data_IF_805740402433
#
_entry.id   IF_805740402433
#
_cell.length_a   1.000
_cell.length_b   1.000
_cell.length_c   1.000
_cell.angle_alpha   90.00
_cell.angle_beta   90.00
_cell.angle_gamma   90.00
#
_symmetry.space_group_name_H-M   'P 1'
#
loop_
_entity.id
_entity.type
_entity.pdbx_description
1 polymer ?
#
# COMPACT_ATOMS: atom_id res chain seq x y z
N UNK A 1 8.83 1.80 -8.08
CA UNK A 1 8.96 0.49 -7.48
C UNK A 1 10.15 -0.69 -8.92
N UNK A 2 9.41 -0.74 -10.18
CA UNK A 2 10.43 -1.93 -10.60
C UNK A 2 11.71 -1.23 -11.04
N UNK A 3 12.23 -0.31 -11.68
CA UNK A 3 13.43 0.21 -11.31
C UNK A 3 14.72 -0.46 -10.45
N UNK A 4 14.01 0.45 -9.08
CA UNK A 4 14.61 -0.17 -7.92
C UNK A 4 14.64 -1.50 -7.83
N UNK A 5 13.98 -2.42 -7.94
CA UNK A 5 13.72 -3.76 -7.88
C UNK A 5 15.35 -4.49 -8.93
N UNK A 6 15.07 -3.89 -9.88
CA UNK A 6 15.86 -4.16 -11.31
C UNK A 6 17.21 -3.92 -11.05
N UNK A 7 17.59 -2.65 -9.96
CA UNK A 7 18.89 -2.43 -9.78
C UNK A 7 19.41 -3.15 -8.80
N UNK A 8 18.50 -3.20 -7.65
CA UNK A 8 18.70 -3.52 -6.26
C UNK A 8 18.99 -5.23 -5.84
N UNK A 9 18.37 -5.89 -7.04
CA UNK A 9 18.01 -7.20 -6.59
C UNK A 9 18.68 -8.08 -7.64
N UNK A 10 19.03 -7.01 -8.91
CA UNK A 10 19.44 -7.88 -10.34
C UNK A 10 18.45 -8.51 -11.01
N UNK A 11 17.17 -8.07 -10.97
CA UNK A 11 15.58 -8.09 -11.82
C UNK A 11 15.52 -7.71 -13.25
N UNK A 12 14.62 -8.59 -14.17
CA UNK A 12 14.73 -7.88 -15.27
C UNK A 12 13.33 -7.87 -15.80
N UNK A 13 12.56 -6.99 -14.73
CA UNK A 13 10.85 -6.19 -14.96
C UNK A 13 11.23 -5.22 -16.46
N UNK A 14 10.51 -5.55 -17.39
CA UNK A 14 9.83 -4.50 -17.85
C UNK A 14 8.91 -3.66 -17.95
N UNK A 15 9.29 -2.28 -17.28
CA UNK A 15 8.32 -1.72 -16.68
C UNK A 15 7.04 -0.81 -17.48
N UNK A 16 7.50 -0.94 -18.71
CA UNK A 16 6.64 -0.65 -19.45
C UNK A 16 5.90 -1.96 -20.13
N UNK A 17 5.07 -2.52 -19.34
CA UNK A 17 4.67 -4.01 -19.74
C UNK A 17 3.52 -3.74 -17.90
N UNK A 18 3.79 -2.87 -17.58
CA UNK A 18 2.99 -3.21 -16.34
C UNK A 18 1.95 -1.04 -15.87
N UNK A 19 0.92 -1.55 -16.13
CA UNK A 19 -0.07 -0.39 -15.31
C UNK A 19 0.02 -0.40 -14.22
N UNK A 20 0.07 1.00 -13.71
CA UNK A 20 -0.17 1.50 -12.44
C UNK A 20 -1.91 1.67 -11.94
N UNK A 21 -2.28 0.62 -11.39
CA UNK A 21 -3.76 1.02 -11.04
C UNK A 21 -3.83 1.39 -9.44
N UNK A 22 -4.79 2.35 -8.86
CA UNK A 22 -4.93 3.02 -7.53
C UNK A 22 -6.29 3.21 -7.19
N UNK A 23 -6.79 2.78 -6.02
CA UNK A 23 -8.28 2.98 -6.09
C UNK A 23 -8.50 2.65 -4.61
N UNK A 24 -9.54 3.35 -3.60
CA UNK A 24 -10.29 3.41 -2.18
C UNK A 24 -10.84 2.34 -1.91
N UNK A 25 -10.59 1.34 -1.33
CA UNK A 25 -11.14 -0.17 -0.64
C UNK A 25 -12.12 0.63 0.45
N UNK A 26 -13.55 0.61 0.07
CA UNK A 26 -14.23 0.80 1.12
C UNK A 26 -14.43 -0.37 2.12
N UNK A 27 -14.43 -0.82 2.17
CA UNK A 27 -14.54 -2.37 3.17
C UNK A 27 -13.33 -2.04 3.62
N UNK A 28 -12.01 -1.93 3.59
CA UNK A 28 -10.89 -1.82 4.23
C UNK A 28 -10.66 -0.56 4.71
N UNK A 29 -11.19 0.68 4.79
CA UNK A 29 -10.62 2.08 4.27
C UNK A 29 -9.37 2.38 4.51
N UNK A 30 -8.93 1.99 2.64
CA UNK A 30 -7.70 2.11 2.24
C UNK A 30 -7.35 2.22 0.78
N UNK A 31 -6.57 2.96 0.42
CA UNK A 31 -5.91 3.47 -1.23
C UNK A 31 -4.93 2.63 -1.43
N UNK A 32 -5.68 1.08 -2.03
CA UNK A 32 -4.73 0.20 -2.33
C UNK A 32 -4.38 0.27 -3.95
N UNK A 33 -2.77 0.41 -3.94
CA UNK A 33 -1.82 0.53 -5.35
C UNK A 33 -1.50 -0.65 -5.80
N UNK A 34 -1.45 -1.49 -7.23
CA UNK A 34 -1.46 -2.77 -7.91
C UNK A 34 -0.62 -2.01 -8.95
N UNK A 35 0.17 -3.48 -9.61
CA UNK A 35 0.46 -2.76 -11.02
C UNK A 35 0.08 -4.19 -11.62
N UNK A 36 -0.66 -4.14 -12.87
CA UNK A 36 -1.58 -4.87 -13.61
C UNK A 36 -0.18 -4.99 -14.68
N UNK A 37 -0.47 -6.52 -15.14
CA UNK A 37 0.84 -6.96 -16.20
C UNK A 37 -0.37 -6.73 -17.19
N UNK A 38 0.26 -6.14 -18.27
CA UNK A 38 -0.30 -6.20 -19.56
C UNK A 38 -0.46 -7.15 -20.56
N UNK A 39 0.67 -7.75 -20.59
CA UNK A 39 0.74 -9.18 -21.59
C UNK A 39 1.53 -10.15 -20.73
N UNK A 40 1.52 -11.81 -20.97
CA UNK A 40 1.82 -12.82 -20.14
C UNK A 40 3.61 -12.30 -20.34
N UNK A 41 4.44 -12.44 -19.35
CA UNK A 41 5.63 -12.24 -18.66
C UNK A 41 6.29 -13.24 -18.00
N UNK A 42 7.32 -13.45 -18.09
CA UNK A 42 8.00 -13.82 -16.96
C UNK A 42 9.36 -13.18 -16.78
N UNK A 43 9.42 -12.88 -15.28
CA UNK A 43 10.50 -11.89 -15.11
C UNK A 43 11.77 -12.93 -13.64
N UNK A 44 12.71 -12.59 -13.84
CA UNK A 44 13.64 -13.48 -13.28
C UNK A 44 14.06 -12.11 -12.24
N UNK A 45 14.28 -12.55 -11.26
CA UNK A 45 14.92 -11.55 -9.77
C UNK A 45 16.43 -12.39 -9.28
N UNK A 46 17.27 -11.92 -10.13
CA UNK A 46 18.45 -12.66 -10.27
C UNK A 46 19.59 -13.14 -8.38
N UNK A 47 19.79 -11.89 -8.07
CA UNK A 47 19.85 -12.14 -7.03
C UNK A 47 19.24 -13.02 -5.71
N UNK A 48 18.18 -13.61 -6.03
CA UNK A 48 16.87 -14.46 -5.06
C UNK A 48 17.27 -15.72 -6.50
N UNK A 49 17.56 -15.60 -7.45
CA UNK A 49 17.31 -16.77 -8.19
C UNK A 49 15.65 -16.97 -8.53
N UNK A 50 15.24 -16.40 -8.62
CA UNK A 50 13.17 -16.23 -8.41
C UNK A 50 13.25 -15.88 -9.65
N UNK A 51 12.32 -16.75 -10.45
CA UNK A 51 11.66 -16.61 -11.49
C UNK A 51 10.23 -16.75 -11.15
N UNK A 52 9.55 -15.54 -11.63
CA UNK A 52 7.93 -15.10 -11.26
C UNK A 52 7.47 -14.66 -12.92
N UNK A 53 6.43 -15.65 -12.91
CA UNK A 53 5.18 -15.45 -14.26
C UNK A 53 3.67 -14.98 -13.77
N UNK A 54 3.48 -14.10 -14.97
CA UNK A 54 2.49 -13.02 -14.93
C UNK A 54 1.55 -13.19 -16.20
N UNK A 55 0.65 -13.85 -15.82
CA UNK A 55 -0.37 -13.78 -16.73
C UNK A 55 -1.05 -12.36 -17.26
N UNK A 56 -1.81 -12.31 -18.58
CA UNK A 56 -1.86 -11.01 -19.04
C UNK A 56 -2.97 -10.59 -17.76
N UNK A 57 -2.81 -9.35 -17.76
CA UNK A 57 -4.26 -8.60 -16.69
C UNK A 57 -3.82 -8.82 -14.93
N UNK A 58 -2.90 -9.91 -15.23
CA UNK A 58 -2.38 -10.34 -12.91
C UNK A 58 -2.11 -8.95 -12.62
N UNK A 59 -2.47 -8.95 -11.60
CA UNK A 59 -1.80 -7.84 -10.26
C UNK A 59 -1.54 -8.08 -9.68
N UNK A 60 -0.28 -7.52 -9.15
CA UNK A 60 1.03 -7.45 -8.20
C UNK A 60 0.50 -6.00 -6.89
N UNK A 61 -0.22 -6.40 -6.20
CA UNK A 61 -0.54 -5.29 -4.78
C UNK A 61 0.70 -5.13 -4.47
N UNK A 62 0.99 -4.08 -4.81
CA UNK A 62 2.45 -3.20 -4.03
C UNK A 62 2.59 -2.58 -2.76
N UNK A 63 1.60 -1.50 -2.70
CA UNK A 63 1.15 -0.68 -1.70
C UNK A 63 -0.23 -0.87 -1.40
N UNK A 64 -0.70 -0.47 0.44
CA UNK A 64 -1.40 0.27 0.73
C UNK A 64 -1.40 0.97 1.80
N UNK A 65 -2.57 2.13 1.67
CA UNK A 65 -2.46 3.50 2.15
C UNK A 65 -3.28 3.19 2.92
N UNK A 66 -3.71 3.16 4.35
CA UNK A 66 -5.08 3.41 5.27
C UNK A 66 -4.99 4.37 5.26
N UNK A 67 -6.05 4.90 5.35
CA UNK A 67 -7.20 5.99 5.55
C UNK A 67 -8.04 5.58 7.39
N UNK A 68 -7.91 6.70 7.94
CA UNK A 68 -8.74 6.60 9.18
C UNK A 68 -9.58 7.50 9.17
N UNK A 69 -11.00 7.19 9.97
CA UNK A 69 -11.76 8.06 10.57
C UNK A 69 -11.37 8.33 12.43
N UNK A 70 -11.98 9.64 12.73
CA UNK A 70 -11.51 9.33 14.52
C UNK A 70 -12.48 8.04 15.05
N UNK A 71 -13.54 8.17 14.49
CA UNK A 71 -13.88 6.54 15.15
C UNK A 71 -13.63 5.75 14.48
N UNK A 72 -13.05 5.27 13.69
CA UNK A 72 -11.88 4.13 13.94
C UNK A 72 -10.79 3.76 15.03
N UNK A 73 -10.06 5.29 14.59
CA UNK A 73 -8.56 5.60 15.44
C UNK A 73 -9.00 4.84 16.79
N UNK A 74 -10.10 5.70 17.56
CA UNK A 74 -10.38 5.85 18.59
C UNK A 74 -10.55 4.42 19.67
N UNK A 75 -11.62 3.14 18.41
CA UNK A 75 -11.37 1.76 18.67
C UNK A 75 -10.23 1.41 19.06
N UNK A 76 -9.11 1.55 18.01
CA UNK A 76 -7.62 0.98 17.48
C UNK A 76 -7.25 1.67 18.85
N UNK A 77 -7.40 2.75 19.59
CA UNK A 77 -6.46 3.10 20.15
C UNK A 77 -7.53 2.40 21.66
N UNK A 78 -8.64 2.17 22.14
CA UNK A 78 -9.02 1.58 22.87
C UNK A 78 -8.34 0.02 23.12
N UNK A 79 -8.98 -0.36 22.39
CA UNK A 79 -7.94 -2.55 21.79
C UNK A 79 -6.72 -2.00 22.48
N UNK A 80 -6.33 -0.88 22.41
CA UNK A 80 -4.52 -0.89 22.63
C UNK A 80 -4.47 -0.69 24.24
N UNK A 81 -5.57 -0.47 25.01
CA UNK A 81 -5.36 0.35 26.01
C UNK A 81 -4.96 1.61 26.45
N UNK A 82 -4.96 2.64 25.28
CA UNK A 82 -5.18 4.12 24.86
C UNK A 82 -5.88 4.50 24.80
N UNK A 83 -6.39 5.87 25.50
CA UNK A 83 -7.58 6.53 24.99
C UNK A 83 -7.12 8.42 24.54
N UNK A 84 -7.92 8.17 23.18
CA UNK A 84 -7.63 9.49 22.22
C UNK A 84 -8.04 10.33 23.23
N UNK A 85 -7.13 11.42 23.43
CA UNK A 85 -7.22 13.00 24.21
C UNK A 85 -7.21 14.02 23.56
N UNK A 86 -6.99 14.16 22.51
CA UNK A 86 -6.73 15.36 21.43
C UNK A 86 -6.79 14.93 19.91
N UNK A 87 -7.62 15.37 19.51
CA UNK A 87 -7.72 15.59 17.73
C UNK A 87 -7.77 16.78 16.97
N UNK A 88 -7.02 16.72 16.13
CA UNK A 88 -6.67 18.18 15.81
C UNK A 88 -6.67 17.65 14.00
N UNK A 89 -7.14 18.53 13.14
CA UNK A 89 -7.37 18.84 11.49
C UNK A 89 -6.80 20.41 11.65
N UNK A 90 -6.61 19.93 10.00
CA UNK A 90 -6.67 21.17 9.13
C UNK A 90 -7.87 22.16 8.66
N UNK A 91 -8.36 22.68 7.89
CA UNK A 91 -9.37 23.27 7.85
C UNK A 91 -10.55 22.81 6.78
N UNK A 92 -9.89 21.72 6.42
CA UNK A 92 -9.98 20.38 5.05
C UNK A 92 -10.52 19.31 5.49
N UNK A 93 -9.97 18.91 6.90
CA UNK A 93 -9.97 17.87 7.42
C UNK A 93 -9.67 16.67 6.14
N UNK A 94 -8.02 17.49 5.35
CA UNK A 94 -7.32 15.95 4.85
C UNK A 94 -6.56 15.39 5.83
N UNK A 95 -5.85 15.67 6.74
CA UNK A 95 -4.94 15.41 7.52
C UNK A 95 -5.42 15.53 9.03
N UNK A 96 -5.20 14.38 10.04
CA UNK A 96 -5.18 14.63 11.76
C UNK A 96 -3.89 14.31 11.96
N UNK A 97 -3.83 15.10 13.04
CA UNK A 97 -2.89 14.72 13.78
C UNK A 97 -3.87 14.07 15.71
N UNK A 98 -3.06 12.78 16.36
CA UNK A 98 -4.24 12.49 17.56
C UNK A 98 -3.09 12.53 18.53
N UNK A 99 -3.36 12.88 19.71
CA UNK A 99 -3.00 12.71 20.77
C UNK A 99 -3.58 11.44 21.73
N UNK A 100 -2.69 10.57 21.76
CA UNK A 100 -3.57 9.62 22.99
C UNK A 100 -2.08 9.51 23.95
N UNK A 101 -3.06 8.74 24.95
CA UNK A 101 -2.74 8.47 26.41
C UNK A 101 -2.87 7.00 27.06
N UNK A 102 -1.77 6.46 27.66
CA UNK A 102 -2.09 5.30 28.46
C UNK A 102 -3.62 5.47 29.30
N UNK A 103 -4.13 4.46 29.45
CA UNK A 103 -5.25 4.76 29.98
C UNK A 103 -4.61 4.33 31.81
#
# INVERSE_FOLDING_TARGET
MLHVINRELDADFAPDAFDHIAFFDRRHEWIEMRLRSLRPCSVLIGTLGLRVDFAAGEELRTEISAKFTRARLTADYESAGLELEQWYTDADDLFALSLARRR
#
